data_IF_577035030547
#
_entry.id   IF_577035030547
#
_cell.length_a   1.000
_cell.length_b   1.000
_cell.length_c   1.000
_cell.angle_alpha   90.00
_cell.angle_beta   90.00
_cell.angle_gamma   90.00
#
_symmetry.space_group_name_H-M   'P 1'
#
loop_
_entity.id
_entity.type
_entity.pdbx_description
1 polymer ?
#
# COMPACT_ATOMS: atom_id res chain seq x y z
N UNK A 1 10.99 3.76 -27.94
CA UNK A 1 9.80 4.73 -27.87
C UNK A 1 8.59 4.33 -27.11
N UNK A 2 8.09 2.92 -27.44
CA UNK A 2 7.01 2.02 -26.91
C UNK A 2 7.31 1.64 -25.55
N UNK A 3 7.77 1.47 -25.01
CA UNK A 3 8.77 0.94 -23.56
C UNK A 3 8.54 2.54 -22.70
N UNK A 4 8.92 3.36 -23.12
CA UNK A 4 8.88 4.17 -22.18
C UNK A 4 7.40 5.19 -22.29
N UNK A 5 6.63 4.74 -23.13
CA UNK A 5 5.57 5.43 -23.20
C UNK A 5 4.70 4.30 -22.24
N UNK A 6 4.62 2.76 -21.93
CA UNK A 6 3.82 2.52 -21.41
C UNK A 6 4.14 1.99 -19.53
N UNK A 7 6.15 2.84 -19.11
CA UNK A 7 6.43 3.64 -18.24
C UNK A 7 5.52 4.44 -17.48
N UNK A 8 5.46 5.84 -18.55
CA UNK A 8 4.38 6.77 -18.29
C UNK A 8 3.42 6.24 -18.38
N UNK A 9 2.74 5.85 -18.80
CA UNK A 9 1.35 5.07 -18.54
C UNK A 9 1.20 4.85 -17.11
N UNK A 10 1.78 3.40 -16.97
CA UNK A 10 1.93 2.85 -15.78
C UNK A 10 2.17 3.77 -14.39
N UNK A 11 2.88 4.84 -14.57
CA UNK A 11 3.02 5.72 -13.14
C UNK A 11 1.75 6.70 -13.48
N UNK A 12 1.00 7.03 -14.42
CA UNK A 12 0.11 7.44 -14.30
C UNK A 12 -0.86 6.96 -13.98
N UNK A 13 -1.28 5.48 -14.36
CA UNK A 13 -2.16 4.48 -13.68
C UNK A 13 -1.94 4.39 -12.01
N UNK A 14 -0.80 4.46 -12.14
CA UNK A 14 -0.69 4.21 -10.26
C UNK A 14 -0.91 5.35 -9.80
N UNK A 15 -0.65 6.53 -10.16
CA UNK A 15 -1.39 7.99 -9.51
C UNK A 15 -3.18 7.55 -9.47
N UNK A 16 -3.39 7.43 -10.48
CA UNK A 16 -5.04 7.22 -10.34
C UNK A 16 -5.32 6.25 -9.66
N UNK A 17 -4.71 4.98 -9.30
CA UNK A 17 -5.33 3.74 -8.78
C UNK A 17 -4.93 4.88 -7.02
N UNK A 18 -4.31 5.50 -6.84
CA UNK A 18 -4.38 6.19 -5.23
C UNK A 18 -5.30 7.09 -5.15
N UNK A 19 -5.38 7.88 -6.13
CA UNK A 19 -6.96 8.66 -5.85
C UNK A 19 -7.94 7.94 -5.66
N UNK A 20 -7.92 6.76 -6.31
CA UNK A 20 -9.44 5.75 -6.66
C UNK A 20 -9.82 4.80 -5.20
N UNK A 21 -8.48 4.74 -4.65
CA UNK A 21 -8.30 4.55 -3.31
C UNK A 21 -8.47 5.03 -2.33
N UNK A 22 -8.17 6.32 -2.48
CA UNK A 22 -8.59 7.27 -1.43
C UNK A 22 -10.17 7.94 -1.53
N UNK A 23 -10.38 8.02 -2.62
CA UNK A 23 -12.05 7.98 -2.14
C UNK A 23 -12.67 6.87 -1.88
N UNK A 24 -12.52 5.62 -2.42
CA UNK A 24 -13.23 4.64 -2.38
C UNK A 24 -12.90 4.24 -0.74
N UNK A 25 -12.12 4.79 0.09
CA UNK A 25 -11.66 4.23 1.24
C UNK A 25 -12.43 5.25 1.87
N UNK A 26 -12.54 6.22 1.82
CA UNK A 26 -13.39 7.58 2.41
C UNK A 26 -14.52 6.95 2.34
N UNK A 27 -15.05 6.43 1.14
CA UNK A 27 -16.51 5.31 1.73
C UNK A 27 -16.67 4.59 2.14
N UNK A 28 -15.91 4.02 2.48
CA UNK A 28 -16.55 2.65 3.22
C UNK A 28 -15.81 3.04 4.82
N UNK A 29 -15.15 3.59 4.98
CA UNK A 29 -14.41 3.75 6.61
C UNK A 29 -15.45 3.42 7.64
N UNK A 30 -16.58 4.34 7.44
CA UNK A 30 -17.44 4.16 8.20
C UNK A 30 -18.41 2.98 8.19
N UNK A 31 -18.49 1.82 7.27
CA UNK A 31 -19.14 0.69 7.55
C UNK A 31 -18.65 -0.40 8.13
N UNK A 32 -19.60 -0.85 8.93
CA UNK A 32 -19.43 -2.06 9.92
C UNK A 32 -18.59 -3.04 9.34
N UNK A 33 -18.01 -3.61 7.91
CA UNK A 33 -17.06 -4.59 7.89
C UNK A 33 -15.77 -3.62 7.29
N UNK A 34 -15.68 -2.58 7.67
CA UNK A 34 -14.48 -2.20 7.45
C UNK A 34 -13.43 -2.70 8.72
N UNK A 35 -13.78 -2.73 10.20
CA UNK A 35 -12.96 -3.43 10.71
C UNK A 35 -12.51 -5.02 10.28
N UNK A 36 -13.18 -5.80 10.16
CA UNK A 36 -12.85 -6.53 9.77
C UNK A 36 -11.79 -6.79 8.55
N UNK A 37 -11.91 -5.75 7.56
CA UNK A 37 -10.76 -5.84 6.60
C UNK A 37 -9.45 -4.73 7.45
N UNK A 38 -9.47 -4.25 8.40
CA UNK A 38 -8.43 -3.55 8.80
C UNK A 38 -7.74 -5.20 9.68
N UNK A 39 -8.05 -6.04 9.95
CA UNK A 39 -7.52 -6.85 10.70
C UNK A 39 -7.07 -7.88 9.62
N UNK A 40 -6.72 -7.54 8.50
CA UNK A 40 -6.81 -8.19 7.57
C UNK A 40 -4.64 -8.57 7.74
N UNK A 41 -4.27 -9.50 7.30
CA UNK A 41 -2.54 -9.42 7.51
C UNK A 41 -2.21 -11.00 6.42
N UNK A 42 -1.56 -10.40 5.57
CA UNK A 42 -1.36 -11.26 4.22
C UNK A 42 -0.22 -12.34 4.68
N UNK A 43 1.28 -11.13 5.51
CA UNK A 43 2.15 -11.92 5.62
C UNK A 43 2.20 -12.06 7.42
N UNK A 44 1.79 -13.30 7.97
CA UNK A 44 2.39 -13.04 9.52
C UNK A 44 3.71 -13.04 9.91
N UNK A 45 4.43 -13.98 8.74
CA UNK A 45 5.99 -14.64 8.68
C UNK A 45 6.56 -13.43 8.68
N UNK A 46 7.46 -12.95 10.25
CA UNK A 46 8.58 -12.04 9.87
C UNK A 46 9.67 -12.38 9.12
N UNK A 47 10.35 -14.04 9.01
CA UNK A 47 10.79 -14.69 8.18
C UNK A 47 11.06 -14.02 7.12
N UNK A 48 9.59 -14.08 6.36
CA UNK A 48 8.95 -13.88 5.03
C UNK A 48 9.10 -12.58 4.68
N UNK A 49 8.02 -12.03 5.33
CA UNK A 49 8.51 -10.25 5.14
C UNK A 49 10.33 -9.40 5.08
N UNK A 50 10.70 -9.78 6.24
CA UNK A 50 12.38 -9.57 5.59
C UNK A 50 12.73 -10.73 4.30
N UNK A 51 13.01 -11.49 4.14
CA UNK A 51 13.31 -12.26 2.57
C UNK A 51 12.69 -11.75 1.34
N UNK A 52 11.27 -11.27 2.04
CA UNK A 52 11.15 -10.39 0.14
C UNK A 52 11.14 -8.91 0.12
N UNK A 53 12.44 -8.64 1.44
CA UNK A 53 13.08 -7.21 1.32
C UNK A 53 11.95 -6.14 1.84
N UNK A 54 10.73 -6.26 2.41
CA UNK A 54 10.14 -5.25 2.83
C UNK A 54 10.44 -4.45 4.17
N UNK A 55 11.87 -5.13 4.56
CA UNK A 55 12.55 -4.24 5.92
C UNK A 55 13.49 -2.87 4.92
N UNK A 56 13.97 -3.04 3.56
CA UNK A 56 14.64 -2.69 2.88
C UNK A 56 13.91 -1.44 2.40
N UNK A 57 12.71 -1.87 1.87
CA UNK A 57 11.78 -1.09 1.24
C UNK A 57 10.85 -0.16 2.17
N UNK A 58 10.66 -0.39 2.98
CA UNK A 58 10.04 0.54 4.52
C UNK A 58 11.76 1.55 4.57
N UNK A 59 12.87 1.15 4.59
CA UNK A 59 13.89 2.39 4.44
C UNK A 59 13.94 3.22 3.26
N UNK A 60 13.67 2.61 1.98
CA UNK A 60 13.73 3.54 1.16
C UNK A 60 12.33 4.67 0.99
N UNK A 61 11.25 3.75 0.96
CA UNK A 61 10.03 5.26 1.88
C UNK A 61 10.17 6.18 2.57
N UNK A 62 10.96 5.75 3.94
CA UNK A 62 11.36 6.88 4.60
C UNK A 62 12.76 7.71 4.39
N UNK A 63 13.54 7.33 3.34
CA UNK A 63 14.74 7.90 2.78
C UNK A 63 14.65 8.72 1.82
N UNK A 64 13.55 8.49 0.65
CA UNK A 64 13.26 9.29 -0.32
C UNK A 64 12.33 10.40 -0.54
N UNK A 65 11.65 10.58 -1.76
CA UNK A 65 10.74 11.46 -1.67
C UNK A 65 9.58 11.12 -1.07
N UNK A 66 9.63 9.91 -0.82
CA UNK A 66 8.32 8.78 -0.97
C UNK A 66 7.76 9.33 1.13
N UNK A 67 9.22 10.07 1.81
CA UNK A 67 8.83 10.45 2.93
C UNK A 67 7.71 11.47 2.95
N UNK A 68 7.75 12.53 1.70
CA UNK A 68 6.71 13.27 2.06
C UNK A 68 4.87 13.01 2.12
N UNK A 69 4.89 11.82 1.24
CA UNK A 69 3.52 11.04 1.04
C UNK A 69 2.72 10.47 2.41
N UNK A 70 4.14 10.53 3.79
CA UNK A 70 3.89 9.85 4.99
C UNK A 70 4.41 10.58 5.93
N UNK A 71 4.02 12.01 5.93
CA UNK A 71 4.10 12.57 7.21
C UNK A 71 2.95 12.17 8.37
N UNK A 72 1.65 11.55 8.26
CA UNK A 72 1.27 10.66 9.29
C UNK A 72 1.47 9.61 9.97
N UNK A 73 2.90 9.22 9.70
CA UNK A 73 3.03 7.94 10.33
C UNK A 73 4.11 8.31 10.99
N UNK A 74 4.41 9.50 11.44
CA UNK A 74 5.84 9.70 12.16
C UNK A 74 4.78 9.84 13.76
N UNK A 75 6.38 9.18 14.45
CA UNK A 75 6.14 8.90 15.45
C UNK A 75 6.97 9.99 16.50
N UNK A 76 6.44 10.78 17.78
CA UNK A 76 6.97 11.21 18.42
C UNK A 76 8.50 10.71 19.30
N UNK A 77 8.87 10.98 19.66
CA UNK A 77 10.34 10.64 20.45
C UNK A 77 9.73 9.57 21.57
N UNK A 78 8.96 9.97 22.26
CA UNK A 78 8.28 9.55 23.65
C UNK A 78 6.85 9.22 23.40
N UNK A 79 6.29 8.28 22.43
CA UNK A 79 4.80 8.18 21.72
C UNK A 79 3.70 8.02 23.55
N UNK A 80 2.57 8.02 23.71
CA UNK A 80 1.70 7.64 24.37
C UNK A 80 0.62 6.21 23.78
N UNK A 81 -0.39 6.23 24.60
CA UNK A 81 -0.75 4.75 24.21
C UNK A 81 -1.71 5.60 22.90
N UNK A 82 -2.39 6.78 23.12
CA UNK A 82 -3.44 7.44 22.18
C UNK A 82 -2.15 7.64 20.78
N UNK A 83 -1.33 8.03 21.07
CA UNK A 83 -0.09 8.38 20.15
C UNK A 83 -0.05 7.26 19.01
N UNK A 84 0.17 5.92 19.59
CA UNK A 84 0.21 4.70 18.95
C UNK A 84 -1.05 4.28 18.56
N UNK A 85 -1.86 4.47 19.10
CA UNK A 85 -3.54 4.07 18.47
C UNK A 85 -4.01 4.92 17.42
N UNK A 86 -4.05 6.16 17.30
CA UNK A 86 -3.71 7.13 16.23
C UNK A 86 -2.98 6.69 15.26
N UNK A 87 -1.83 6.07 15.40
CA UNK A 87 -0.57 5.77 14.40
C UNK A 87 -1.38 4.26 13.80
N UNK A 88 -2.12 3.55 14.16
CA UNK A 88 -2.21 1.89 13.93
C UNK A 88 -3.50 2.65 12.83
N UNK A 89 -4.18 3.64 13.11
CA UNK A 89 -5.53 4.08 12.62
C UNK A 89 -4.90 4.56 11.43
N UNK A 90 -3.96 5.36 11.51
CA UNK A 90 -3.76 5.66 9.81
C UNK A 90 -2.91 5.08 9.21
N UNK A 91 -2.56 4.02 9.84
CA UNK A 91 -1.56 3.06 9.06
C UNK A 91 -2.66 1.84 8.51
N UNK A 92 -3.98 1.68 9.29
CA UNK A 92 -5.55 1.02 8.63
C UNK A 92 -5.61 1.92 7.25
N UNK A 93 -5.98 2.88 7.64
CA UNK A 93 -6.16 4.03 6.35
C UNK A 93 -5.29 4.17 5.37
N UNK A 94 -4.40 4.03 5.18
CA UNK A 94 -3.40 3.65 4.07
C UNK A 94 -2.89 2.35 3.54
N UNK A 95 -3.57 1.40 4.12
CA UNK A 95 -2.88 -0.10 3.80
C UNK A 95 -4.68 -0.09 3.12
N UNK A 96 -5.53 -0.03 3.27
CA UNK A 96 -6.87 -0.42 3.03
C UNK A 96 -7.24 0.23 1.20
N UNK A 97 -6.75 1.93 1.85
CA UNK A 97 -6.11 2.64 0.39
C UNK A 97 -5.02 2.05 -0.57
N UNK A 98 -4.11 1.47 -0.16
CA UNK A 98 -3.64 0.67 -1.74
C UNK A 98 -4.12 -0.29 -1.71
N UNK A 99 -4.91 -1.38 -1.19
CA UNK A 99 -5.18 -2.64 -1.47
C UNK A 99 -6.39 -2.46 -2.34
N UNK A 100 -6.84 -0.93 -2.28
CA UNK A 100 -8.34 -1.06 -3.01
C UNK A 100 -7.44 -0.34 -4.27
N UNK A 101 -6.23 -0.09 -4.81
CA UNK A 101 -5.63 0.67 -5.57
C UNK A 101 -5.02 -0.71 -6.03
N UNK A 102 -4.45 -1.20 -5.44
CA UNK A 102 -3.97 -2.69 -6.03
C UNK A 102 -5.12 -3.51 -6.59
N UNK A 103 -6.26 -3.55 -6.41
CA UNK A 103 -7.69 -4.86 -6.89
C UNK A 103 -7.81 -3.67 -8.28
N UNK A 104 -7.69 -2.33 -7.93
CA UNK A 104 -8.24 -1.39 -9.23
C UNK A 104 -7.35 -1.79 -10.36
N UNK A 105 -5.87 -1.74 -10.30
CA UNK A 105 -4.71 -2.07 -11.26
C UNK A 105 -4.71 -3.64 -11.83
N UNK A 106 -5.12 -4.66 -10.86
CA UNK A 106 -5.39 -5.91 -11.26
C UNK A 106 -6.34 -6.03 -12.81
N UNK A 107 -7.41 -5.41 -12.53
CA UNK A 107 -9.16 -5.44 -13.07
C UNK A 107 -8.41 -4.78 -14.51
N UNK A 108 -7.73 -3.72 -14.38
CA UNK A 108 -6.53 -2.91 -15.79
C UNK A 108 -5.66 -3.82 -16.36
N UNK A 109 -4.81 -4.28 -15.58
CA UNK A 109 -3.96 -5.38 -16.35
C UNK A 109 -5.17 -6.60 -16.61
N UNK A 110 -5.97 -6.80 -16.45
CA UNK A 110 -6.56 -8.01 -16.93
C UNK A 110 -7.00 -7.63 -18.46
N UNK A 111 -7.70 -6.30 -18.23
CA UNK A 111 -8.25 -5.59 -19.53
C UNK A 111 -6.78 -5.75 -20.92
N UNK A 112 -5.90 -4.94 -20.58
CA UNK A 112 -4.93 -5.17 -20.87
C UNK A 112 -4.45 -6.47 -21.65
N UNK A 113 -4.08 -7.45 -20.53
CA UNK A 113 -4.07 -8.71 -20.81
C UNK A 113 -5.10 -9.40 -22.57
N UNK A 114 -6.28 -9.01 -22.04
CA UNK A 114 -7.46 -9.54 -22.83
C UNK A 114 -7.32 -8.84 -24.40
N UNK A 115 -6.49 -7.89 -24.09
CA UNK A 115 -6.02 -6.43 -25.52
C UNK A 115 -5.10 -7.35 -26.34
N UNK A 116 -4.34 -8.47 -25.56
CA UNK A 116 -2.72 -8.77 -26.26
C UNK A 116 -1.67 -7.65 -26.29
N UNK A 117 -2.19 -6.59 -25.15
CA UNK A 117 -1.20 -5.50 -24.64
C UNK A 117 0.02 -6.28 -23.55
N UNK A 118 0.44 -7.11 -23.79
CA UNK A 118 1.29 -8.29 -22.48
C UNK A 118 2.76 -7.49 -22.24
N UNK A 119 3.18 -6.90 -22.85
CA UNK A 119 4.11 -5.93 -22.34
C UNK A 119 4.22 -5.00 -21.59
N UNK A 120 2.65 -3.60 -21.73
CA UNK A 120 2.09 -2.88 -21.00
C UNK A 120 1.60 -3.66 -19.57
N UNK A 121 1.43 -5.00 -19.66
CA UNK A 121 -0.05 -5.37 -18.85
C UNK A 121 1.06 -5.80 -18.21
N UNK A 122 2.47 -6.66 -18.29
CA UNK A 122 3.78 -6.62 -17.40
C UNK A 122 4.03 -5.74 -16.50
N UNK A 123 4.28 -4.41 -17.58
CA UNK A 123 5.10 -3.35 -16.68
C UNK A 123 4.08 -2.65 -15.73
N UNK A 124 2.78 -2.80 -15.94
CA UNK A 124 1.83 -2.10 -14.83
C UNK A 124 1.70 -3.46 -13.53
N UNK A 125 2.09 -4.73 -13.98
CA UNK A 125 2.11 -5.45 -12.89
C UNK A 125 3.15 -5.04 -11.92
N UNK A 126 4.11 -4.59 -12.23
CA UNK A 126 5.77 -4.53 -11.23
C UNK A 126 5.41 -3.37 -10.82
N UNK A 127 4.33 -2.11 -11.83
CA UNK A 127 4.52 -0.80 -10.85
C UNK A 127 3.01 -0.97 -9.81
N UNK A 128 2.03 -2.11 -10.22
CA UNK A 128 1.36 -2.30 -9.14
C UNK A 128 1.90 -3.10 -8.09
N UNK A 129 2.55 -4.15 -7.94
CA UNK A 129 3.09 -4.74 -6.94
C UNK A 129 4.27 -3.76 -6.04
N UNK A 130 5.15 -2.77 -6.81
CA UNK A 130 6.10 -1.81 -6.09
C UNK A 130 5.12 -1.08 -5.63
N UNK A 131 4.41 -0.13 -5.50
CA UNK A 131 3.26 1.09 -5.22
C UNK A 131 1.97 0.77 -4.74
N UNK A 132 1.40 -0.54 -5.13
CA UNK A 132 0.20 -0.55 -4.21
C UNK A 132 0.63 -1.99 -3.09
N UNK A 133 0.95 -3.29 -3.95
CA UNK A 133 1.11 -4.34 -2.58
C UNK A 133 1.97 -4.36 -1.54
N UNK A 134 3.32 -3.48 -1.88
CA UNK A 134 4.08 -3.35 -0.87
C UNK A 134 4.00 -2.43 -0.32
N UNK A 135 3.63 -1.29 -0.13
CA UNK A 135 2.58 -0.33 0.58
C UNK A 135 2.01 -1.27 1.95
N UNK A 136 1.00 -1.83 1.07
CA UNK A 136 -0.29 -2.76 1.97
C UNK A 136 0.69 -3.93 2.81
N UNK A 137 1.87 -4.26 2.37
CA UNK A 137 2.21 -5.48 3.20
C UNK A 137 3.24 -4.72 4.42
N UNK A 138 3.50 -3.40 4.45
CA UNK A 138 4.86 -2.59 4.97
C UNK A 138 3.78 -2.58 5.87
N UNK A 139 2.30 -1.72 5.79
CA UNK A 139 1.52 -1.38 7.08
C UNK A 139 1.00 -2.22 7.48
N UNK A 140 0.80 -3.63 6.64
CA UNK A 140 0.47 -4.73 7.53
C UNK A 140 1.23 -5.11 8.68
N UNK A 141 2.56 -5.20 8.69
CA UNK A 141 3.75 -5.72 9.32
C UNK A 141 3.73 -4.35 10.52
N UNK A 142 3.97 -3.07 10.01
CA UNK A 142 4.08 -2.02 11.31
C UNK A 142 3.00 -2.18 11.91
N UNK A 143 1.78 -2.25 11.67
CA UNK A 143 0.34 -2.29 12.42
C UNK A 143 0.64 -3.75 13.62
N UNK A 144 1.06 -4.83 13.20
CA UNK A 144 1.53 -5.83 13.44
C UNK A 144 2.29 -5.49 14.91
N UNK A 145 3.34 -5.08 14.86
CA UNK A 145 4.02 -4.52 15.52
C UNK A 145 4.09 -3.67 16.84
N UNK A 146 2.72 -2.49 16.02
CA UNK A 146 2.22 -1.63 17.12
C UNK A 146 0.64 -2.22 18.07
N UNK A 147 0.24 -3.26 17.38
CA UNK A 147 -0.33 -3.97 17.94
C UNK A 147 0.12 -4.77 19.33
N UNK A 148 1.41 -5.47 19.10
CA UNK A 148 2.01 -6.54 20.09
C UNK A 148 2.40 -5.25 21.26
N UNK A 149 3.05 -3.76 21.16
CA UNK A 149 3.26 -2.98 22.06
C UNK A 149 2.30 -2.89 22.86
N UNK A 150 0.81 -2.54 22.26
CA UNK A 150 -0.34 -2.00 22.75
C UNK A 150 -0.83 -3.38 23.22
N UNK A 151 -0.54 -4.56 23.43
CA UNK A 151 -0.56 -5.24 24.69
C UNK A 151 -0.67 -5.31 26.44
#
# INVERSE_FOLDING_TARGET
MIILLYILQAITLTFISWTVGLLLNNAIKLRTFYGRISHLNFIKNDVLSKSIGLSKFGWIIKNSFFRVFNKNLNLKSRPNRDDLQRLRTEMVYAEIGHLIGFVFLLSVIVIKLWNGLFLSALILLLFNIIFNLYPTLLQQQNKTRIDDILR
#
